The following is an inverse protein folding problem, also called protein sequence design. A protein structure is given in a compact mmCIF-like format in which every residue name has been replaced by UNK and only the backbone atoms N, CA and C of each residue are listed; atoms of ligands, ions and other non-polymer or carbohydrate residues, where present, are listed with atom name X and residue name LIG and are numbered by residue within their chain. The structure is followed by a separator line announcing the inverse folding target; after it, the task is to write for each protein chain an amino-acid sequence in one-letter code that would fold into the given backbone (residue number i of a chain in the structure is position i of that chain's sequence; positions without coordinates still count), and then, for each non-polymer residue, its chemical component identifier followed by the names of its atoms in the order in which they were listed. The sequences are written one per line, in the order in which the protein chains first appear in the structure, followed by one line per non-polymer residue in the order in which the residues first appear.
data_IF_441797120472
#
_entry.id   IF_441797120472
#
_cell.length_a   1.000
_cell.length_b   1.000
_cell.length_c   1.000
_cell.angle_alpha   90.00
_cell.angle_beta   90.00
_cell.angle_gamma   90.00
#
_symmetry.space_group_name_H-M   'P 1'
#
loop_
_entity.id
_entity.type
_entity.pdbx_description
1 polymer ?
#
# COMPACT_ATOMS: atom_id res chain seq x y z
N UNK A 1 11.44 -10.34 -7.72
CA UNK A 1 9.81 -10.58 -8.70
C UNK A 1 9.14 -9.83 -7.90
N UNK A 2 9.29 -9.44 -6.75
CA UNK A 2 8.29 -8.07 -5.73
C UNK A 2 8.50 -6.93 -6.14
N UNK A 3 9.69 -6.55 -6.93
CA UNK A 3 9.87 -5.21 -7.62
C UNK A 3 8.33 -5.06 -8.52
N UNK A 4 8.56 -6.70 -9.50
CA UNK A 4 6.95 -6.44 -10.63
C UNK A 4 6.50 -6.88 -9.48
N UNK A 5 5.85 -7.25 -9.27
CA UNK A 5 4.30 -7.62 -8.42
C UNK A 5 3.97 -5.58 -7.85
N UNK A 6 5.22 -4.80 -7.25
CA UNK A 6 4.79 -3.68 -7.21
C UNK A 6 4.01 -2.41 -8.65
N UNK A 7 5.20 -3.32 -9.36
CA UNK A 7 4.26 -2.68 -10.93
C UNK A 7 3.00 -3.39 -11.76
N UNK A 8 2.98 -4.17 -11.64
CA UNK A 8 1.71 -5.30 -11.67
C UNK A 8 0.82 -4.81 -11.23
N UNK A 9 0.79 -4.55 -9.71
CA UNK A 9 -0.18 -4.11 -8.58
C UNK A 9 -0.56 -2.66 -9.16
N UNK A 10 0.56 -1.73 -9.38
CA UNK A 10 0.12 -0.04 -9.65
C UNK A 10 -0.32 0.22 -11.26
N UNK A 11 -0.18 -0.95 -12.19
CA UNK A 11 -0.85 -0.84 -13.75
C UNK A 11 -2.18 -0.94 -13.77
N UNK A 12 -2.41 -2.00 -13.10
CA UNK A 12 -3.74 -3.47 -12.82
C UNK A 12 -4.77 -2.11 -11.86
N UNK A 13 -4.28 -1.33 -10.81
CA UNK A 13 -5.71 -0.67 -10.24
C UNK A 13 -6.31 -0.06 -10.31
N UNK A 14 -5.92 0.79 -11.44
CA UNK A 14 -7.11 1.48 -12.06
C UNK A 14 -7.85 1.05 -13.27
N UNK A 15 -7.61 0.09 -13.94
CA UNK A 15 -8.44 -0.95 -14.65
C UNK A 15 -9.01 -1.72 -14.13
N UNK A 16 -8.95 -2.45 -12.95
CA UNK A 16 -9.70 -3.49 -12.20
C UNK A 16 -10.95 -2.65 -11.20
N UNK A 17 -10.36 -1.05 -10.75
CA UNK A 17 -10.90 -0.42 -10.47
C UNK A 17 -12.37 -0.17 -11.38
N UNK A 18 -12.04 0.44 -12.56
CA UNK A 18 -12.98 0.59 -13.56
C UNK A 18 -13.53 -0.44 -14.34
N UNK A 19 -13.05 -1.54 -14.19
CA UNK A 19 -13.97 -3.16 -14.03
C UNK A 19 -14.66 -3.17 -13.24
N UNK A 20 -14.57 -3.19 -12.23
CA UNK A 20 -15.33 -3.42 -10.89
C UNK A 20 -16.60 -2.21 -10.76
N UNK A 21 -16.43 -0.94 -11.73
CA UNK A 21 -17.77 -0.13 -11.52
C UNK A 21 -18.29 -0.42 -12.89
N UNK A 22 -17.73 -0.66 -13.32
CA UNK A 22 -18.82 -1.31 -15.03
C UNK A 22 -19.41 -2.52 -14.93
N UNK A 23 -18.49 -3.62 -14.11
CA UNK A 23 -19.48 -5.02 -14.23
C UNK A 23 -19.65 -5.74 -12.65
N UNK A 24 -19.61 -4.69 -12.05
CA UNK A 24 -19.14 -5.18 -10.56
C UNK A 24 -18.45 -5.42 -9.68
N UNK A 25 -18.01 -5.26 -8.60
CA UNK A 25 -17.04 -5.24 -7.44
C UNK A 25 -16.79 -6.80 -7.41
N UNK A 26 -18.16 -7.91 -7.26
CA UNK A 26 -18.13 -8.94 -6.77
C UNK A 26 -17.48 -9.86 -7.71
N UNK A 27 -17.38 -9.56 -9.24
CA UNK A 27 -17.21 -10.38 -9.97
C UNK A 27 -15.66 -10.03 -10.04
N UNK A 28 -15.18 -8.71 -10.18
CA UNK A 28 -13.32 -8.52 -10.23
C UNK A 28 -12.75 -9.04 -8.81
N UNK A 29 -13.35 -8.99 -7.74
CA UNK A 29 -12.43 -9.46 -6.22
C UNK A 29 -12.48 -11.08 -6.81
N UNK A 30 -13.69 -11.74 -7.36
CA UNK A 30 -13.72 -13.19 -8.31
C UNK A 30 -12.48 -13.36 -8.90
N UNK A 31 -11.86 -12.39 -10.20
CA UNK A 31 -11.12 -12.31 -11.07
C UNK A 31 -9.54 -12.65 -10.01
N UNK A 32 -9.38 -11.68 -8.91
CA UNK A 32 -8.42 -11.33 -7.97
C UNK A 32 -8.07 -12.47 -7.18
N UNK A 33 -8.79 -13.60 -6.76
CA UNK A 33 -8.72 -14.12 -6.02
C UNK A 33 -8.16 -15.39 -6.59
N UNK A 34 -8.48 -16.04 -8.35
CA UNK A 34 -8.26 -16.64 -9.27
C UNK A 34 -6.61 -15.95 -9.37
N UNK A 35 -6.66 -14.55 -9.60
CA UNK A 35 -4.89 -14.69 -9.84
C UNK A 35 -4.32 -14.22 -8.67
N UNK A 36 -4.78 -14.59 -7.51
CA UNK A 36 -3.86 -14.85 -6.62
C UNK A 36 -3.46 -16.35 -5.94
N UNK A 37 -4.45 -16.71 -6.27
CA UNK A 37 -4.44 -18.28 -5.77
C UNK A 37 -3.56 -18.81 -7.10
N UNK A 38 -3.77 -18.50 -8.18
CA UNK A 38 -2.86 -19.38 -9.37
C UNK A 38 -1.14 -18.56 -8.96
N UNK A 39 -0.81 -17.55 -8.54
CA UNK A 39 -0.10 -16.83 -8.26
C UNK A 39 0.44 -17.69 -7.34
N UNK A 40 0.42 -17.78 -6.51
CA UNK A 40 0.68 -18.94 -5.53
C UNK A 40 1.08 -20.15 -5.71
N UNK A 41 0.25 -20.87 -6.55
CA UNK A 41 0.50 -22.10 -6.79
C UNK A 41 1.80 -22.33 -7.63
N UNK A 42 1.53 -21.31 -8.73
CA UNK A 42 2.83 -21.44 -9.62
C UNK A 42 4.22 -21.36 -9.20
N UNK A 43 4.33 -20.16 -8.10
CA UNK A 43 5.25 -20.36 -7.33
C UNK A 43 5.83 -21.31 -6.56
N UNK A 44 4.88 -22.51 -5.90
CA UNK A 44 5.15 -23.44 -5.14
C UNK A 44 5.61 -24.83 -5.72
N UNK A 45 5.25 -24.35 -7.64
CA UNK A 45 6.06 -25.25 -8.63
C UNK A 45 6.90 -24.49 -9.27
N UNK A 46 7.52 -23.66 -8.69
CA UNK A 46 8.62 -22.70 -9.95
C UNK A 46 9.75 -23.42 -10.32
N UNK A 47 10.24 -23.96 -10.72
CA UNK A 47 11.35 -24.54 -11.46
C UNK A 47 12.58 -23.31 -12.47
N UNK A 48 12.27 -22.30 -11.58
CA UNK A 48 13.09 -21.11 -12.02
C UNK A 48 12.56 -19.63 -12.30
N UNK A 49 13.36 -18.56 -12.43
CA UNK A 49 13.35 -17.49 -11.76
C UNK A 49 11.78 -16.19 -12.44
N UNK A 50 11.70 -17.48 -13.55
CA UNK A 50 10.45 -16.68 -14.50
C UNK A 50 9.36 -17.22 -13.80
N UNK A 51 9.05 -18.28 -13.84
CA UNK A 51 7.66 -18.83 -12.90
C UNK A 51 7.80 -18.00 -11.50
N UNK A 52 8.56 -17.78 -10.97
CA UNK A 52 7.92 -16.25 -9.82
C UNK A 52 8.13 -15.16 -9.99
N UNK A 53 8.70 -14.64 -11.29
CA UNK A 53 7.75 -13.32 -11.61
C UNK A 53 6.32 -13.81 -12.30
N UNK A 54 6.38 -14.26 -13.00
CA UNK A 54 4.93 -14.85 -13.24
C UNK A 54 4.23 -14.77 -12.09
N UNK A 55 4.25 -15.82 -11.40
CA UNK A 55 3.51 -15.92 -10.30
C UNK A 55 3.77 -14.91 -8.70
N UNK A 56 4.24 -14.43 -8.35
CA UNK A 56 3.97 -12.98 -7.26
C UNK A 56 4.45 -11.79 -8.00
N UNK A 57 5.06 -12.07 -9.30
CA UNK A 57 5.46 -10.88 -9.49
C UNK A 57 4.10 -10.52 -10.37
N UNK A 58 3.55 -10.82 -11.11
CA UNK A 58 2.53 -10.48 -12.46
C UNK A 58 1.05 -11.06 -11.74
N UNK A 59 0.97 -12.04 -11.31
CA UNK A 59 -0.72 -12.78 -11.00
C UNK A 59 -0.74 -12.08 -9.57
N UNK A 60 0.10 -12.51 -8.97
CA UNK A 60 -0.24 -12.14 -7.33
C UNK A 60 -0.52 -10.73 -7.32
N UNK A 61 0.21 -9.81 -8.31
CA UNK A 61 0.05 -8.22 -8.25
C UNK A 61 -1.14 -7.56 -8.94
N UNK A 62 -1.77 -8.46 -9.85
CA UNK A 62 -2.92 -8.25 -10.39
C UNK A 62 -4.19 -8.98 -9.42
N UNK A 63 -3.93 -9.97 -8.64
CA UNK A 63 -4.24 -10.53 -7.75
C UNK A 63 -4.77 -8.81 -6.53
N UNK A 64 -3.99 -8.87 -5.84
CA UNK A 64 -4.12 -7.76 -4.82
C UNK A 64 -4.59 -6.42 -5.49
N UNK A 65 -4.62 -6.29 -6.64
CA UNK A 65 -5.35 -5.45 -7.04
C UNK A 65 -6.65 -5.71 -7.60
N UNK A 66 -7.38 -6.56 -7.76
CA UNK A 66 -8.43 -7.14 -8.48
C UNK A 66 -9.25 -7.11 -6.97
N UNK A 67 -8.55 -7.67 -6.18
CA UNK A 67 -9.31 -7.89 -4.47
C UNK A 67 -8.98 -6.66 -3.56
N UNK A 68 -7.96 -5.96 -3.98
CA UNK A 68 -7.65 -4.87 -3.09
C UNK A 68 -9.20 -3.79 -2.70
N UNK A 69 -8.25 -2.68 -1.77
CA UNK A 69 -8.95 -1.79 -1.74
C UNK A 69 -9.91 -1.22 -2.16
N UNK A 70 -9.18 -0.48 -3.64
CA UNK A 70 -9.85 0.08 -4.50
C UNK A 70 -11.49 -0.58 -4.68
N UNK A 71 -10.84 -2.12 -5.18
CA UNK A 71 -12.36 -2.43 -5.41
C UNK A 71 -13.34 -2.71 -4.49
N UNK A 72 -12.94 -2.91 -3.49
CA UNK A 72 -13.70 -3.64 -2.14
C UNK A 72 -14.01 -2.36 -0.84
N UNK A 73 -13.58 -1.36 -0.67
CA UNK A 73 -14.32 0.02 -0.11
C UNK A 73 -15.31 1.01 -0.59
N UNK A 74 -15.53 0.83 -2.32
CA UNK A 74 -16.62 1.86 -2.87
C UNK A 74 -17.71 0.78 -2.72
N UNK A 75 -18.13 -0.49 -2.39
CA UNK A 75 -19.15 -0.94 -2.35
C UNK A 75 -19.52 -1.13 -0.80
N UNK A 76 -18.57 -1.28 0.43
CA UNK A 76 -18.66 -1.19 1.56
C UNK A 76 -19.58 0.17 1.51
N UNK A 77 -18.94 1.31 1.24
CA UNK A 77 -19.13 2.76 1.81
C UNK A 77 -20.24 2.86 1.17
N UNK A 78 -20.94 1.90 0.12
CA UNK A 78 -22.63 2.51 -0.77
C UNK A 78 -23.65 1.55 0.10
N UNK A 79 -22.82 0.39 0.90
CA UNK A 79 -24.77 -0.38 1.77
C UNK A 79 -23.98 0.35 3.23
N UNK A 80 -23.67 1.03 2.98
CA UNK A 80 -24.24 1.84 4.75
C UNK A 80 -24.72 3.12 4.85
N UNK A 81 -25.40 3.59 5.59
CA UNK A 81 -26.21 5.26 5.36
C UNK A 81 -24.38 6.50 5.84
N UNK A 82 -24.70 7.54 4.94
CA UNK A 82 -23.97 8.68 5.36
C UNK A 82 -23.08 8.58 6.62
N UNK A 83 -23.61 8.59 7.62
CA UNK A 83 -23.64 8.65 9.32
C UNK A 83 -22.82 7.24 9.57
N UNK A 84 -23.01 6.28 9.49
CA UNK A 84 -21.83 5.59 9.17
C UNK A 84 -21.18 4.54 8.37
N UNK A 85 -20.62 5.50 7.42
CA UNK A 85 -19.83 4.99 6.22
C UNK A 85 -18.95 5.06 7.11
N UNK A 86 -17.95 5.79 7.24
CA UNK A 86 -16.96 6.00 8.02
C UNK A 86 -16.28 5.02 8.51
N UNK A 87 -17.26 4.61 9.20
CA UNK A 87 -17.25 3.19 10.37
C UNK A 87 -16.78 2.26 9.75
N UNK A 88 -18.04 1.81 9.00
CA UNK A 88 -18.12 0.62 8.58
C UNK A 88 -16.81 0.32 7.24
N UNK A 89 -16.04 1.31 6.62
CA UNK A 89 -15.16 1.35 5.82
C UNK A 89 -13.80 1.31 6.62
N UNK A 90 -13.44 2.18 7.90
CA UNK A 90 -13.04 1.47 9.22
C UNK A 90 -12.54 0.67 9.31
N UNK A 91 -14.04 0.00 9.59
CA UNK A 91 -13.85 -1.72 9.87
C UNK A 91 -13.61 -2.66 8.69
N UNK A 92 -13.93 -2.35 7.54
CA UNK A 92 -13.44 -2.73 6.42
C UNK A 92 -11.95 -3.35 5.98
N UNK A 93 -11.13 -1.94 6.27
CA UNK A 93 -10.00 -1.31 6.39
C UNK A 93 -9.14 -2.17 7.45
N UNK A 94 -9.27 -2.32 8.87
CA UNK A 94 -9.15 -2.85 9.99
C UNK A 94 -8.57 -4.14 9.53
N UNK A 95 -9.77 -4.94 8.44
CA UNK A 95 -9.58 -6.47 8.26
C UNK A 95 -8.59 -6.44 7.39
N UNK A 96 -7.88 -5.40 5.91
CA UNK A 96 -6.76 -5.78 5.46
C UNK A 96 -5.14 -5.74 6.73
N UNK A 97 -5.37 -4.95 7.78
CA UNK A 97 -4.45 -4.87 8.78
C UNK A 97 -4.12 -5.96 9.58
N UNK A 98 -5.54 -6.61 9.75
CA UNK A 98 -5.61 -7.92 10.48
C UNK A 98 -5.27 -9.51 9.78
N UNK A 99 -5.61 -9.28 8.15
CA UNK A 99 -4.94 -10.23 7.33
C UNK A 99 -3.57 -10.35 6.97
N UNK A 100 -2.87 -8.53 7.24
CA UNK A 100 -1.43 -8.83 6.94
C UNK A 100 -1.08 -9.28 8.44
N UNK A 101 -1.36 -9.48 9.69
CA UNK A 101 -1.03 -9.53 11.29
C UNK A 101 -0.94 -11.13 11.21
N UNK A 102 -2.39 -11.50 10.67
CA UNK A 102 -2.36 -12.95 10.94
C UNK A 102 -1.90 -13.86 9.80
N UNK A 103 -1.83 -13.65 8.74
CA UNK A 103 -0.78 -13.91 7.45
C UNK A 103 0.41 -14.30 7.42
N UNK A 104 1.15 -13.51 8.52
CA UNK A 104 2.73 -13.06 8.43
C UNK A 104 2.79 -14.64 9.58
N UNK A 105 2.02 -14.10 10.78
CA UNK A 105 2.42 -15.37 11.53
C UNK A 105 1.88 -16.82 11.33
N UNK A 106 0.86 -16.62 10.75
CA UNK A 106 0.60 -18.53 9.89
C UNK A 106 2.20 -18.34 8.73
N UNK A 107 1.92 -17.96 7.82
CA UNK A 107 3.21 -17.78 7.07
C UNK A 107 4.42 -18.43 7.82
N UNK A 108 4.84 -17.51 8.94
CA UNK A 108 5.83 -18.01 9.38
C UNK A 108 5.84 -19.31 9.94
N UNK A 109 5.01 -20.03 10.41
CA UNK A 109 4.84 -21.19 11.30
C UNK A 109 4.48 -22.19 10.11
N UNK A 110 4.06 -22.32 9.08
CA UNK A 110 3.75 -22.78 7.83
C UNK A 110 5.45 -23.12 7.49
N UNK A 111 5.92 -22.34 6.93
CA UNK A 111 7.28 -22.02 6.78
C UNK A 111 8.33 -23.13 7.71
N UNK A 112 8.27 -22.24 9.04
CA UNK A 112 8.84 -23.31 9.62
C UNK A 112 8.73 -25.05 10.06
N UNK A 113 7.57 -25.29 9.85
CA UNK A 113 7.01 -26.80 10.02
C UNK A 113 6.92 -27.74 8.69
N UNK A 114 6.42 -27.04 7.67
CA UNK A 114 6.43 -27.64 6.21
C UNK A 114 7.29 -27.50 5.02
N UNK A 115 7.93 -26.46 4.97
CA UNK A 115 8.78 -25.67 4.39
C UNK A 115 8.13 -24.56 3.14
N UNK A 116 8.41 -23.43 2.47
CA UNK A 116 8.25 -22.70 1.98
C UNK A 116 7.02 -23.14 0.50
N UNK A 117 7.15 -24.28 0.16
CA UNK A 117 6.89 -24.81 -1.36
C UNK A 117 5.35 -25.34 -0.84
N UNK A 118 5.52 -26.29 0.48
CA UNK A 118 3.91 -26.75 1.10
C UNK A 118 3.24 -25.49 1.43
N UNK A 119 4.09 -24.31 2.31
CA UNK A 119 3.29 -23.40 2.98
C UNK A 119 2.56 -22.62 1.84
N UNK A 120 3.13 -22.52 0.60
CA UNK A 120 2.36 -21.62 -0.65
C UNK A 120 0.83 -22.68 -0.97
N UNK A 121 1.12 -23.72 -1.09
CA UNK A 121 0.45 -24.44 -1.00
C UNK A 121 -0.96 -23.89 -0.33
N UNK A 122 -0.69 -24.14 0.86
CA UNK A 122 -1.87 -24.04 1.93
C UNK A 122 -2.57 -22.30 1.75
N UNK A 123 -1.29 -21.93 1.70
CA UNK A 123 -1.68 -20.25 1.18
C UNK A 123 -2.75 -19.66 0.63
N UNK A 124 -1.86 -20.39 -1.16
CA UNK A 124 -3.16 -20.96 -2.00
C UNK A 124 -4.65 -21.26 -1.90
N UNK A 125 -4.72 -22.05 -1.36
CA UNK A 125 -6.22 -22.66 -0.40
C UNK A 125 -7.15 -21.73 0.19
N UNK A 126 -6.01 -20.42 1.07
CA UNK A 126 -6.70 -19.86 2.04
C UNK A 126 -7.26 -18.57 0.65
N UNK A 127 -5.80 -18.61 -0.05
CA UNK A 127 -6.45 -17.30 -1.13
C UNK A 127 -7.66 -17.55 -1.94
N UNK A 128 -8.10 -18.98 -2.30
CA UNK A 128 -9.02 -19.11 -3.17
C UNK A 128 -10.22 -18.91 -2.38
N UNK A 129 -10.36 -18.93 -1.40
CA UNK A 129 -11.25 -18.37 0.02
C UNK A 129 -12.28 -17.24 -0.75
N UNK A 130 -11.12 -16.60 -1.34
CA UNK A 130 -11.95 -14.84 -2.10
C UNK A 130 -12.97 -15.14 -2.38
N UNK A 131 -12.40 -16.32 -3.60
CA UNK A 131 -13.57 -16.24 -4.63
C UNK A 131 -15.12 -16.56 -3.92
N UNK A 132 -15.37 -17.92 -3.09
CA UNK A 132 -16.85 -17.56 -2.36
C UNK A 132 -17.30 -16.35 -1.35
N UNK A 133 -16.34 -15.81 -1.25
CA UNK A 133 -16.62 -14.73 0.25
C UNK A 133 -16.65 -12.94 -0.26
N UNK A 134 -16.39 -12.76 -1.87
CA UNK A 134 -16.57 -12.40 -2.92
C UNK A 134 -18.32 -11.60 -2.83
N UNK A 135 -19.23 -13.32 -3.05
CA UNK A 135 -20.48 -12.97 -2.50
C UNK A 135 -21.29 -11.74 -1.89
N UNK A 136 -20.51 -11.50 -0.63
CA UNK A 136 -20.10 -10.60 -0.01
C UNK A 136 -20.06 -9.07 -0.22
N UNK A 137 -19.59 -8.95 -1.72
CA UNK A 137 -19.03 -7.57 -1.93
C UNK A 137 -20.09 -7.20 -3.51
N UNK A 138 -21.64 -8.15 -3.39
CA UNK A 138 -22.56 -7.59 -4.70
C UNK A 138 -23.18 -6.17 -3.52
N UNK A 139 -22.76 -5.10 -4.91
CA UNK A 139 -23.73 -3.68 -4.57
C UNK A 139 -23.98 -3.56 -6.14
N UNK A 140 -24.99 -2.37 -6.11
CA UNK A 140 -25.22 -1.54 -7.58
C UNK A 140 -23.81 -0.76 -7.52
N UNK A 141 -23.56 -0.34 -9.32
CA UNK A 141 -22.73 0.14 -9.65
C UNK A 141 -22.98 1.49 -9.41
N UNK A 142 -22.51 2.81 -8.94
CA UNK A 142 -23.13 4.15 -9.32
C UNK A 142 -23.50 4.27 -10.74
N UNK A 143 -24.87 5.10 -10.85
CA UNK A 143 -24.92 5.64 -11.38
C UNK A 143 -24.55 7.54 -11.53
N UNK A 144 -24.09 7.98 -12.41
CA UNK A 144 -23.32 9.41 -12.65
C UNK A 144 -24.04 10.64 -11.74
N UNK A 145 -23.79 11.29 -10.87
CA UNK A 145 -24.66 12.47 -10.68
C UNK A 145 -23.92 13.65 -10.58
N UNK A 146 -24.32 14.16 -11.82
CA UNK A 146 -23.98 15.34 -12.26
C UNK A 146 -22.61 15.77 -12.88
N UNK A 147 -23.04 16.94 -13.87
CA UNK A 147 -21.71 17.70 -14.82
C UNK A 147 -20.73 18.72 -13.95
N UNK A 148 -19.93 19.37 -14.39
CA UNK A 148 -19.02 20.18 -14.25
C UNK A 148 -17.88 20.34 -15.16
N UNK A 149 -16.99 19.66 -14.85
CA UNK A 149 -15.71 19.17 -15.55
C UNK A 149 -16.00 17.82 -16.02
N UNK A 150 -15.01 17.54 -16.78
CA UNK A 150 -14.60 16.21 -17.75
C UNK A 150 -13.51 15.48 -16.94
N UNK A 151 -13.45 14.10 -17.09
CA UNK A 151 -12.25 13.47 -16.76
C UNK A 151 -11.04 14.09 -17.17
N UNK A 152 -11.17 14.79 -18.17
CA UNK A 152 -9.66 14.96 -19.13
C UNK A 152 -9.05 16.28 -19.09
N UNK A 153 -10.21 17.18 -18.16
CA UNK A 153 -10.04 18.57 -17.27
C UNK A 153 -9.34 18.13 -16.40
N UNK A 154 -10.28 17.02 -15.16
CA UNK A 154 -9.37 17.18 -13.88
C UNK A 154 -8.07 16.40 -14.06
N UNK A 155 -7.72 15.42 -15.06
CA UNK A 155 -6.39 15.05 -15.48
C UNK A 155 -5.55 16.62 -15.86
N UNK A 156 -5.60 17.30 -16.66
CA UNK A 156 -5.31 18.26 -17.22
C UNK A 156 -4.87 19.49 -15.94
N UNK A 157 -5.80 19.76 -14.85
CA UNK A 157 -5.63 20.56 -14.11
C UNK A 157 -4.82 19.84 -13.01
N UNK A 158 -4.88 18.66 -12.80
CA UNK A 158 -4.03 18.43 -11.71
C UNK A 158 -2.23 17.99 -12.58
N UNK A 159 -2.16 17.50 -13.87
CA UNK A 159 -1.01 17.39 -14.36
C UNK A 159 -0.05 18.92 -13.91
N UNK A 160 -1.36 20.25 -14.61
CA UNK A 160 -0.61 21.48 -14.46
C UNK A 160 -0.25 22.07 -12.73
N UNK A 161 -0.68 21.34 -11.85
CA UNK A 161 -0.16 21.68 -10.62
C UNK A 161 0.84 21.15 -10.22
N UNK A 162 1.43 21.87 -9.27
CA UNK A 162 2.85 21.84 -8.56
C UNK A 162 2.79 21.05 -7.71
N UNK A 163 1.60 21.12 -6.68
CA UNK A 163 1.25 20.62 -5.42
C UNK A 163 1.07 18.96 -5.87
N UNK A 164 0.45 18.80 -6.59
CA UNK A 164 0.04 17.42 -7.32
C UNK A 164 1.11 16.15 -7.37
N UNK A 165 2.42 17.29 -8.45
CA UNK A 165 3.63 16.49 -7.95
C UNK A 165 4.39 16.37 -7.22
N UNK A 166 4.36 17.56 -6.43
CA UNK A 166 4.92 17.07 -4.96
C UNK A 166 4.70 15.60 -3.82
N UNK A 167 3.09 15.77 -4.00
CA UNK A 167 2.18 14.91 -3.81
C UNK A 167 2.69 13.67 -3.70
N UNK A 168 2.71 13.43 -5.35
CA UNK A 168 3.39 12.24 -5.96
C UNK A 168 4.52 11.97 -5.90
N UNK A 169 5.85 12.73 -5.67
CA UNK A 169 7.10 12.94 -5.60
C UNK A 169 7.63 12.33 -3.61
N UNK A 170 6.43 12.63 -3.65
CA UNK A 170 6.11 11.96 -1.83
C UNK A 170 5.85 10.80 -1.52
N UNK A 171 4.76 10.61 -2.16
CA UNK A 171 4.18 9.47 -1.65
C UNK A 171 4.70 8.75 -2.25
N UNK A 172 5.55 8.68 -3.64
CA UNK A 172 6.51 7.61 -3.83
C UNK A 172 7.47 7.37 -3.05
N UNK A 173 8.02 8.21 -1.88
CA UNK A 173 8.92 8.14 -0.42
C UNK A 173 8.32 6.58 -0.01
N UNK A 174 7.17 7.03 0.43
CA UNK A 174 6.39 5.97 0.88
C UNK A 174 5.90 4.59 0.79
N UNK A 175 6.19 4.67 -1.02
CA UNK A 175 5.85 3.05 -1.52
C UNK A 175 7.13 2.38 -1.13
N UNK A 176 8.69 3.39 -1.39
CA UNK A 176 9.69 2.84 -1.18
C UNK A 176 10.00 2.04 0.20
N UNK A 177 9.94 2.79 1.07
CA UNK A 177 9.99 2.33 2.28
C UNK A 177 9.33 1.10 2.51
N UNK A 178 7.87 1.13 2.27
CA UNK A 178 7.14 -0.13 2.63
C UNK A 178 7.44 -0.75 2.35
N UNK A 179 7.84 -1.18 0.12
CA UNK A 179 8.15 -1.99 0.14
C UNK A 179 9.76 -2.79 0.28
N UNK A 180 10.40 -2.08 0.47
CA UNK A 180 11.89 -1.97 0.95
C UNK A 180 12.15 -2.54 2.30
N UNK A 181 11.27 -2.69 3.08
CA UNK A 181 11.45 -2.47 4.56
C UNK A 181 10.54 -4.31 4.61
N UNK A 182 9.35 -4.32 3.96
CA UNK A 182 8.97 -5.62 3.79
C UNK A 182 9.48 -6.57 3.06
N UNK A 183 10.18 -6.22 2.02
CA UNK A 183 11.55 -7.21 1.06
C UNK A 183 12.30 -7.53 1.73
N UNK A 184 13.42 -6.44 2.38
CA UNK A 184 14.44 -6.91 2.70
C UNK A 184 14.37 -6.48 4.65
N UNK A 185 13.50 -6.36 5.27
CA UNK A 185 13.78 -6.71 6.65
C UNK A 185 13.67 -8.38 7.07
N UNK A 186 13.46 -8.63 6.77
CA UNK A 186 13.39 -10.30 7.00
C UNK A 186 14.92 -10.95 6.55
N UNK A 187 15.41 -10.61 5.53
CA UNK A 187 17.31 -11.18 5.15
C UNK A 187 17.70 -10.22 6.02
N UNK A 188 17.46 -9.12 6.36
CA UNK A 188 18.33 -7.96 7.12
C UNK A 188 18.59 -8.70 8.53
N UNK A 189 17.75 -9.14 8.99
CA UNK A 189 17.41 -9.78 10.14
C UNK A 189 18.89 -11.25 10.20
N UNK A 190 17.97 -12.03 8.82
CA UNK A 190 18.70 -13.14 9.48
C UNK A 190 20.67 -13.00 8.96
N UNK A 191 20.85 -11.88 8.56
CA UNK A 191 22.13 -11.51 8.17
C UNK A 191 22.95 -11.17 9.56
N UNK A 192 22.11 -10.72 10.81
CA UNK A 192 22.64 -9.89 12.15
C UNK A 192 22.09 -11.27 12.90
N UNK A 193 21.60 -12.91 12.57
CA UNK A 193 21.83 -13.88 13.43
C UNK A 193 20.77 -13.87 13.65
N UNK A 194 19.97 -12.96 13.65
CA UNK A 194 18.45 -13.16 14.30
C UNK A 194 17.36 -14.24 13.65
N UNK A 195 16.36 -15.01 15.09
CA UNK A 195 15.25 -16.15 14.30
C UNK A 195 14.18 -15.77 13.35
N UNK A 196 14.33 -16.52 12.45
CA UNK A 196 13.19 -16.34 11.16
C UNK A 196 11.68 -16.17 12.15
N UNK A 197 11.27 -16.63 12.83
CA UNK A 197 10.21 -15.87 13.77
C UNK A 197 10.13 -14.36 14.11
N UNK A 198 11.19 -13.87 14.40
CA UNK A 198 11.27 -12.85 14.65
C UNK A 198 11.08 -11.73 13.65
N UNK A 199 11.42 -12.13 12.32
CA UNK A 199 10.70 -10.99 11.17
C UNK A 199 9.34 -11.48 10.98
N UNK A 200 8.87 -12.71 10.79
CA UNK A 200 7.36 -12.81 10.52
C UNK A 200 6.58 -11.63 11.60
N UNK A 201 7.08 -11.93 13.14
CA UNK A 201 6.80 -11.52 14.38
C UNK A 201 6.42 -10.00 14.01
N UNK A 202 7.66 -9.03 13.73
CA UNK A 202 8.07 -7.61 12.91
C UNK A 202 6.67 -7.17 11.96
N UNK A 203 7.01 -8.37 11.06
CA UNK A 203 5.67 -7.96 10.00
C UNK A 203 4.15 -8.10 11.15
N UNK A 204 4.16 -8.76 11.81
CA UNK A 204 2.90 -8.92 12.48
C UNK A 204 2.15 -7.90 13.14
N UNK A 205 3.62 -7.42 14.22
CA UNK A 205 3.31 -6.00 14.90
C UNK A 205 3.22 -4.78 14.06
N UNK A 206 3.89 -4.57 13.16
CA UNK A 206 3.88 -4.01 11.63
C UNK A 206 2.36 -3.45 11.40
N UNK A 207 1.31 -4.81 11.10
CA UNK A 207 0.02 -5.21 10.67
C UNK A 207 -0.72 -4.47 11.83
N UNK A 208 -0.63 -4.64 13.25
CA UNK A 208 -1.32 -4.42 14.37
C UNK A 208 -0.99 -3.11 14.69
N UNK A 209 -0.09 -2.58 14.79
CA UNK A 209 0.11 -0.92 14.95
C UNK A 209 -0.13 -0.06 13.42
N UNK A 210 -0.29 -0.72 12.61
CA UNK A 210 -0.63 0.20 10.90
C UNK A 210 -2.70 0.06 11.20
N UNK A 211 -2.78 -0.47 12.39
CA UNK A 211 -4.41 -0.14 12.39
C UNK A 211 -4.73 1.36 13.33
N UNK A 212 -4.03 1.23 14.60
CA UNK A 212 -3.65 2.47 15.59
C UNK A 212 -3.32 3.58 14.62
N UNK A 213 -2.34 3.22 13.75
CA UNK A 213 -1.75 4.52 12.31
C UNK A 213 -2.67 5.31 11.60
N UNK A 214 -3.67 3.94 11.05
CA UNK A 214 -4.24 4.68 10.15
C UNK A 214 -5.33 5.52 10.65
N UNK A 215 -6.23 4.90 11.92
CA UNK A 215 -6.79 5.51 12.40
C UNK A 215 -6.89 6.88 13.03
N UNK A 216 -5.61 7.19 13.50
CA UNK A 216 -5.24 7.91 13.96
C UNK A 216 -4.52 9.54 13.44
N UNK A 217 -4.46 9.00 12.02
CA UNK A 217 -4.08 9.73 10.85
C UNK A 217 -5.21 10.00 10.32
N UNK A 218 -6.65 9.53 9.72
CA UNK A 218 -7.65 10.09 9.72
C UNK A 218 -7.97 11.14 10.63
N UNK A 219 -7.93 11.14 11.84
CA UNK A 219 -8.27 11.74 13.22
C UNK A 219 -7.61 13.15 13.06
N UNK A 220 -6.00 13.36 12.50
CA UNK A 220 -5.15 14.04 12.62
C UNK A 220 -5.62 14.88 11.62
N UNK A 221 -5.48 14.05 10.22
CA UNK A 221 -5.94 15.10 8.83
C UNK A 221 -7.00 15.69 8.79
N UNK A 222 -8.40 15.23 9.96
CA UNK A 222 -9.48 16.28 10.06
C UNK A 222 -9.51 17.66 11.11
N UNK A 223 -8.24 17.28 12.05
CA UNK A 223 -7.85 18.45 12.91
C UNK A 223 -6.59 19.47 12.33
N UNK A 224 -5.54 19.27 11.73
CA UNK A 224 -4.27 19.61 11.48
C UNK A 224 -4.57 19.74 9.94
N UNK A 225 -3.35 20.74 8.73
CA UNK A 225 -3.36 20.32 8.40
C UNK A 225 -2.29 19.51 7.51
N UNK A 226 -3.18 18.65 6.40
CA UNK A 226 -2.54 17.04 6.39
C UNK A 226 -0.93 17.54 5.91
N UNK A 227 -1.05 18.59 5.18
CA UNK A 227 0.51 18.73 4.57
C UNK A 227 1.32 18.81 5.29
N UNK A 228 1.06 19.39 6.80
CA UNK A 228 2.49 19.36 7.94
C UNK A 228 2.59 17.67 8.34
N UNK A 229 1.37 17.29 8.89
CA UNK A 229 0.96 16.15 9.26
C UNK A 229 2.01 15.36 7.95
N UNK A 230 1.52 15.02 7.46
CA UNK A 230 2.37 14.33 6.00
C UNK A 230 3.85 14.33 6.45
N UNK A 231 4.31 15.82 6.30
CA UNK A 231 6.30 15.83 6.94
C UNK A 231 6.49 15.53 7.82
N UNK A 232 5.46 15.59 8.59
CA UNK A 232 5.90 14.98 10.52
C UNK A 232 6.21 13.42 10.47
N UNK A 233 5.42 13.28 9.70
CA UNK A 233 5.61 11.41 9.52
C UNK A 233 6.10 10.83 8.29
N UNK A 234 7.23 11.63 7.32
CA UNK A 234 8.16 11.27 6.59
C UNK A 234 9.41 11.45 7.50
N UNK A 235 9.24 12.53 8.30
CA UNK A 235 10.45 13.06 9.22
C UNK A 235 11.16 11.76 10.21
N UNK A 236 9.93 11.53 10.93
CA UNK A 236 9.61 10.65 11.67
C UNK A 236 10.04 9.16 11.47
N UNK A 237 9.80 9.01 10.24
CA UNK A 237 10.53 7.74 9.36
C UNK A 237 11.81 7.85 9.27
N UNK A 238 12.15 8.81 9.02
CA UNK A 238 13.64 9.17 8.84
C UNK A 238 14.55 9.04 9.96
N UNK A 239 14.02 9.63 11.49
CA UNK A 239 14.57 9.74 13.10
C UNK A 239 14.24 8.23 12.99
N UNK A 240 13.14 7.48 12.77
CA UNK A 240 13.36 5.72 13.40
C UNK A 240 14.13 4.99 12.38
N UNK A 241 13.79 5.13 11.30
CA UNK A 241 15.23 4.32 10.79
C UNK A 241 16.61 4.50 10.56
N UNK A 242 17.16 5.78 10.99
CA UNK A 242 18.58 6.20 11.77
C UNK A 242 18.46 5.39 13.08
N UNK A 243 17.42 5.86 13.85
CA UNK A 243 17.66 5.09 15.19
C UNK A 243 17.72 3.49 14.76
N UNK A 244 17.17 2.41 14.21
CA UNK A 244 17.17 1.77 13.63
C UNK A 244 18.48 0.86 13.50
N UNK A 245 18.97 1.97 12.68
CA UNK A 245 20.71 1.54 12.69
C UNK A 245 21.46 1.95 13.19
N UNK A 246 21.57 3.03 14.47
CA UNK A 246 22.39 3.58 15.33
C UNK A 246 22.68 1.96 16.56
N UNK A 247 20.99 1.86 17.15
CA UNK A 247 20.86 0.91 17.88
C UNK A 247 21.22 -0.67 17.50
N UNK A 248 22.41 -1.70 18.75
CA UNK A 248 22.61 -2.80 18.11
C UNK A 248 21.28 -3.25 17.76
N UNK A 249 20.95 -4.65 16.75
CA UNK A 249 19.96 -4.98 16.37
C UNK A 249 19.71 -6.37 17.15
N UNK A 250 18.28 -6.04 17.69
CA UNK A 250 18.41 -7.32 18.91
C UNK A 250 16.60 -7.26 19.03
N UNK A 251 16.09 -8.30 19.30
CA UNK A 251 14.76 -8.34 19.48
C UNK A 251 14.32 -7.53 19.99
N UNK A 252 14.29 -6.52 21.09
CA UNK A 252 13.70 -5.71 21.67
C UNK A 252 13.84 -4.66 20.53
N UNK A 253 14.78 -3.93 19.97
CA UNK A 253 15.30 -3.13 18.93
C UNK A 253 14.23 -3.23 17.72
N UNK A 254 13.97 -4.56 17.70
CA UNK A 254 13.30 -4.84 16.26
C UNK A 254 12.16 -4.76 16.27
N UNK A 255 11.22 -5.33 17.45
CA UNK A 255 9.66 -4.71 17.71
C UNK A 255 9.21 -3.36 18.16
N UNK A 256 10.31 -2.55 18.43
CA UNK A 256 10.37 -1.52 18.99
C UNK A 256 10.39 -0.67 17.42
N UNK A 257 10.83 -0.82 16.35
CA UNK A 257 11.27 -0.33 14.81
C UNK A 257 9.64 -0.83 14.55
N UNK A 258 9.46 -2.25 14.28
CA UNK A 258 8.21 -2.69 13.76
C UNK A 258 6.92 -1.83 14.47
N UNK A 259 6.78 -1.70 15.79
CA UNK A 259 5.86 -0.98 16.36
C UNK A 259 5.54 0.91 15.42
N UNK A 260 7.09 1.19 16.00
CA UNK A 260 6.78 2.36 15.36
C UNK A 260 6.49 3.07 13.64
N UNK A 261 7.16 1.87 13.27
CA UNK A 261 7.27 2.09 11.52
C UNK A 261 5.45 1.52 11.32
N UNK A 262 5.22 0.53 12.20
CA UNK A 262 3.33 0.00 12.18
C UNK A 262 2.60 0.93 12.09
N UNK A 263 2.87 1.64 13.03
CA UNK A 263 2.03 3.23 13.29
C UNK A 263 1.94 4.23 12.04
N UNK A 264 3.01 4.49 11.51
CA UNK A 264 3.12 5.23 9.90
C UNK A 264 3.04 4.40 8.74
N UNK A 265 2.88 3.36 8.82
CA UNK A 265 2.46 2.42 7.49
C UNK A 265 1.77 2.78 6.50
N UNK A 266 0.28 2.96 6.98
CA UNK A 266 -0.45 3.06 5.50
C UNK A 266 -1.13 4.66 5.97
N UNK A 267 0.06 5.37 7.31
CA UNK A 267 -1.13 6.34 7.89
C UNK A 267 -1.02 7.63 7.05
N UNK A 268 0.13 7.27 6.12
CA UNK A 268 0.17 8.59 5.03
C UNK A 268 -1.26 8.46 3.57
N UNK A 269 -1.72 7.03 3.61
CA UNK A 269 -2.42 7.29 2.18
C UNK A 269 -3.81 8.07 3.10
N UNK A 270 -4.48 7.92 4.36
CA UNK A 270 -5.66 8.92 4.38
C UNK A 270 -5.73 10.42 4.42
N UNK A 271 -4.32 10.69 4.94
CA UNK A 271 -4.10 12.17 4.40
C UNK A 271 -3.64 12.19 3.26
N UNK A 272 -3.05 12.02 2.47
CA UNK A 272 -2.58 11.52 0.61
C UNK A 272 -3.99 12.02 -0.03
N UNK A 273 -4.86 10.75 0.34
CA UNK A 273 -5.92 11.19 -0.27
C UNK A 273 -7.39 12.02 0.14
N UNK A 274 -6.81 12.81 1.13
CA UNK A 274 -7.97 14.12 1.56
C UNK A 274 -7.17 14.90 1.08
N UNK A 275 -6.08 15.31 1.17
CA UNK A 275 -5.26 16.41 0.10
C UNK A 275 -5.72 16.49 -1.36
N UNK A 276 -6.02 15.33 -1.95
CA UNK A 276 -6.21 15.27 -3.27
C UNK A 276 -7.98 15.59 -3.51
N UNK A 277 -8.59 14.81 -2.48
CA UNK A 277 -9.78 15.29 -2.09
C UNK A 277 -10.15 16.94 -2.14
N UNK A 278 -9.39 17.54 -1.01
CA UNK A 278 -9.43 19.54 -0.27
C UNK A 278 -9.22 19.70 -1.55
N UNK A 279 -7.60 19.82 -2.63
CA UNK A 279 -7.42 20.01 -4.04
C UNK A 279 -8.28 20.63 -4.73
N UNK A 280 -8.88 18.91 -5.10
CA UNK A 280 -9.07 18.83 -6.39
C UNK A 280 -10.85 18.94 -6.61
N UNK A 281 -11.42 18.71 -4.94
CA UNK A 281 -12.72 17.64 -5.10
C UNK A 281 -12.94 16.47 -4.97
N UNK A 282 -14.08 15.43 -4.55
CA UNK A 282 -14.37 14.24 -4.47
C UNK A 282 -14.60 13.52 -5.90
N UNK A 283 -15.08 14.63 -6.70
CA UNK A 283 -15.75 13.79 -8.37
C UNK A 283 -14.75 12.67 -8.96
N UNK A 284 -13.46 13.26 -8.87
CA UNK A 284 -11.92 12.22 -9.80
C UNK A 284 -11.30 12.32 -8.67
N UNK A 285 -11.64 11.70 -7.96
CA UNK A 285 -10.77 11.51 -6.71
C UNK A 285 -10.05 10.23 -6.91
N UNK A 286 -10.95 9.33 -7.16
CA UNK A 286 -10.88 8.14 -7.33
C UNK A 286 -9.48 7.90 -8.85
N UNK A 287 -9.59 8.40 -9.82
CA UNK A 287 -8.54 8.58 -11.03
C UNK A 287 -7.44 9.19 -10.25
N UNK A 288 -7.35 10.32 -10.02
CA UNK A 288 -6.36 11.28 -10.18
C UNK A 288 -5.55 10.65 -8.26
N UNK A 289 -6.48 9.93 -7.40
CA UNK A 289 -5.33 9.47 -6.31
C UNK A 289 -4.74 7.92 -7.36
N UNK A 290 -5.32 7.12 -8.25
CA UNK A 290 -4.91 6.05 -8.97
C UNK A 290 -3.36 6.94 -9.34
N UNK A 291 -3.07 7.98 -10.13
CA UNK A 291 -1.91 8.16 -10.48
C UNK A 291 -0.99 8.66 -9.31
N UNK A 292 -1.35 9.12 -8.18
CA UNK A 292 -0.80 9.32 -7.09
C UNK A 292 -0.06 7.97 -6.16
N UNK A 293 -1.01 6.54 -6.71
CA UNK A 293 -0.96 5.34 -5.77
C UNK A 293 0.70 4.91 -6.82
N UNK A 294 -0.04 4.80 -8.50
CA UNK A 294 1.00 4.65 -9.18
C UNK A 294 2.51 5.08 -9.17
N UNK A 295 2.43 6.01 -8.49
CA UNK A 295 4.20 6.89 -8.29
C UNK A 295 4.32 5.98 -7.26
N UNK A 296 3.45 5.56 -5.87
CA UNK A 296 3.41 4.75 -4.45
C UNK A 296 4.28 3.88 -5.30
N UNK A 297 3.91 2.91 -6.52
CA UNK A 297 4.07 1.69 -6.69
C UNK A 297 5.32 1.64 -7.63
N UNK A 298 5.81 2.65 -8.15
CA UNK A 298 7.02 2.93 -8.80
C UNK A 298 8.05 2.72 -7.52
N UNK A 299 7.65 3.85 -6.78
CA UNK A 299 8.06 3.83 -5.39
C UNK A 299 9.06 2.55 -5.04
N UNK A 300 7.93 1.84 -4.68
CA UNK A 300 7.75 0.81 -4.12
C UNK A 300 8.69 -0.48 -5.41
N UNK A 301 8.53 -0.82 -6.42
CA UNK A 301 9.46 -1.25 -7.26
C UNK A 301 10.94 -0.97 -6.98
N UNK A 302 10.66 0.75 -6.84
CA UNK A 302 12.75 0.54 -6.89
C UNK A 302 13.36 0.49 -5.00
N UNK A 303 12.14 0.35 -4.28
CA UNK A 303 12.80 0.18 -3.13
C UNK A 303 12.86 -1.62 -2.96
N UNK A 304 12.24 -2.81 -3.52
CA UNK A 304 12.24 -3.98 -3.66
C UNK A 304 13.63 -4.08 -4.44
N UNK A 305 13.79 -3.47 -5.76
CA UNK A 305 14.36 -3.66 -6.82
C UNK A 305 16.17 -3.21 -6.37
N UNK A 306 16.47 -1.59 -5.80
CA UNK A 306 17.84 -1.48 -5.66
C UNK A 306 18.40 -2.02 -4.26
N UNK A 307 17.54 -2.20 -3.34
CA UNK A 307 17.62 -2.55 -2.06
C UNK A 307 18.51 -3.99 -2.47
N UNK A 308 17.61 -5.17 -3.45
CA UNK A 308 18.28 -6.12 -3.83
C UNK A 308 19.96 -6.29 -4.62
N UNK A 309 19.18 -5.08 -5.53
CA UNK A 309 20.22 -5.12 -6.47
C UNK A 309 21.76 -4.12 -5.68
N UNK A 310 21.50 -3.20 -4.71
CA UNK A 310 22.56 -3.03 -3.83
C UNK A 310 23.07 -3.94 -2.95
N UNK A 311 22.67 -4.67 -2.73
CA UNK A 311 22.91 -5.54 -1.61
C UNK A 311 23.70 -6.93 -2.57
N UNK A 312 23.98 -7.29 -3.60
CA UNK A 312 24.69 -7.67 -4.53
C UNK A 312 25.45 -7.39 -4.96
N UNK A 313 25.99 -6.03 -5.56
CA UNK A 313 26.99 -5.20 -4.69
C UNK A 313 28.32 -5.19 -4.22
N UNK A 314 27.37 -5.09 -2.62
CA UNK A 314 28.18 -4.52 -1.02
C UNK A 314 28.04 -5.58 -0.82
N UNK A 315 27.51 -6.73 -0.49
CA UNK A 315 27.13 -7.48 0.54
C UNK A 315 26.71 -7.19 1.79
N UNK A 316 26.07 -6.09 1.62
CA UNK A 316 25.46 -4.82 2.84
C UNK A 316 23.94 -4.43 2.65
N UNK A 317 23.59 -3.95 3.74
CA UNK A 317 21.99 -3.32 3.57
C UNK A 317 22.30 -1.70 3.30
N UNK A 318 23.63 -1.30 3.51
CA UNK A 318 23.17 0.18 4.43
C UNK A 318 23.75 1.16 3.60
N UNK A 319 24.06 0.91 2.02
CA UNK A 319 23.34 1.99 1.06
C UNK A 319 21.50 2.34 0.84
N UNK A 320 21.42 1.07 0.58
CA UNK A 320 19.71 1.27 0.94
C UNK A 320 19.22 1.58 2.12
N UNK A 321 19.63 1.65 3.07
CA UNK A 321 19.16 1.99 4.54
C UNK A 321 19.13 3.54 4.62
N UNK A 322 20.35 4.14 3.92
CA UNK A 322 20.92 5.43 4.10
C UNK A 322 20.28 6.24 2.57
N UNK A 323 19.71 5.69 2.02
CA UNK A 323 18.95 5.95 0.74
C UNK A 323 17.65 6.12 1.20
N UNK A 324 16.53 4.93 1.72
CA UNK A 324 15.66 5.28 2.49
C UNK A 324 15.56 6.56 3.88
N UNK A 325 16.56 6.74 4.41
CA UNK A 325 16.83 7.83 5.26
C UNK A 325 16.87 9.31 4.71
N UNK A 326 17.12 9.57 3.48
CA UNK A 326 17.69 10.89 3.05
C UNK A 326 16.31 11.11 2.08
N UNK A 327 15.89 10.32 1.33
CA UNK A 327 14.34 9.94 1.16
C UNK A 327 13.30 10.58 1.64
N UNK A 328 13.02 9.80 3.22
CA UNK A 328 12.38 10.61 4.33
C UNK A 328 12.49 11.81 4.65
N UNK A 329 13.61 12.07 4.79
CA UNK A 329 13.89 13.84 5.08
C UNK A 329 13.65 14.56 3.76
N UNK A 330 13.97 13.93 2.55
CA UNK A 330 13.74 14.93 1.34
C UNK A 330 11.72 14.93 1.04
N UNK A 331 10.85 13.80 1.53
CA UNK A 331 9.65 13.49 1.50
C UNK A 331 9.10 14.47 2.62
N UNK A 332 9.83 15.14 3.79
CA UNK A 332 9.40 15.49 5.01
C UNK A 332 9.21 17.14 4.04
N UNK A 333 10.59 17.71 3.62
CA UNK A 333 10.78 18.99 2.70
C UNK A 333 9.55 19.23 1.95
N UNK A 334 9.23 18.34 1.05
CA UNK A 334 8.55 18.35 -0.46
C UNK A 334 7.22 18.55 0.11
N UNK A 335 6.67 17.54 1.31
CA UNK A 335 5.58 18.05 2.12
C UNK A 335 5.17 19.41 2.32
N UNK A 336 6.19 19.88 2.90
CA UNK A 336 5.99 21.12 3.95
C UNK A 336 4.96 22.47 3.06
N UNK A 337 6.00 22.54 1.87
CA UNK A 337 5.00 23.64 1.21
C UNK A 337 4.07 23.23 0.82
N UNK A 338 3.02 22.45 0.43
CA UNK A 338 2.14 22.18 -0.43
C UNK A 338 1.01 22.65 0.35
N UNK A 339 1.00 23.84 -0.57
CA UNK A 339 -0.52 24.42 -0.52
C UNK A 339 -2.08 23.56 -0.31
N UNK A 340 -2.70 23.42 0.71
CA UNK A 340 -3.91 22.37 0.86
C UNK A 340 -5.17 23.13 0.04
N UNK A 341 -4.98 24.25 -0.29
CA UNK A 341 -6.06 25.37 -0.54
C UNK A 341 -7.03 24.76 -1.90
N UNK A 342 -8.28 24.59 -1.68
CA UNK A 342 -8.88 23.82 -3.17
C UNK A 342 -9.19 25.03 -4.49
N UNK A 343 -8.97 24.13 -5.43
CA UNK A 343 -8.92 25.08 -7.07
C UNK A 343 -10.27 25.98 -6.93
N UNK A 344 -9.69 27.33 -6.89
CA UNK A 344 -11.19 28.09 -7.68
C UNK A 344 -11.78 27.96 -8.82
N UNK A 345 -11.87 27.05 -9.58
CA UNK A 345 -12.73 27.28 -10.67
C UNK A 345 -14.01 28.47 -11.07
N UNK A 346 -13.10 29.21 -11.59
CA UNK A 346 -14.03 30.47 -12.01
C UNK A 346 -15.27 29.71 -12.96
N UNK A 347 -16.89 29.69 -12.62
CA UNK A 347 -17.81 29.42 -13.77
C UNK A 347 -17.85 30.56 -14.77
N UNK A 348 -16.94 30.44 -15.65
CA UNK A 348 -17.13 31.12 -17.14
C UNK A 348 -17.91 30.32 -18.13
N UNK A 349 -19.07 30.64 -18.68
CA UNK A 349 -19.91 30.21 -19.37
C UNK A 349 -21.00 29.20 -19.19
N UNK A 350 -21.93 29.74 -18.38
CA UNK A 350 -22.81 29.67 -18.87
C UNK A 350 -23.63 30.51 -19.84
#
# INVERSE_FOLDING_TARGET
AIAIQMLAWGISQPIFGALADRYGAARIVVLGGLFYASGLLLMANASGPWALHGGIGILVGMGTSAAGFAVVLGPVGRAFPPEKRSMALGIASAGGSAGQLIMALVGGALIDSMGWAAALLVMAIIAAFIIPLALGVRGKSAGDGGPAQSLREALREASGNKNYWLLCAGFFVCGFHVAFIATHLPPYLADNDMQTMLAATAIAIIGFFNILGTLASGWLGGKYRQNYVLSIYYLARAVIIAGFLIFPVTETSVLIFAALMGFMWLGTVPLTSGLVAQIFGARYLGALFGIVFFSHQIGGFLGAWLGGYLFDLTGNYDVAWMIAIALGVLAALIHWPISDRPIIRTTEGA
#
